data_IF_845586956150
#
_entry.id   IF_845586956150
#
_cell.length_a   1.000
_cell.length_b   1.000
_cell.length_c   1.000
_cell.angle_alpha   90.00
_cell.angle_beta   90.00
_cell.angle_gamma   90.00
#
_symmetry.space_group_name_H-M   'P 1'
#
loop_
_entity.id
_entity.type
_entity.pdbx_description
1 polymer ?
#
# COMPACT_ATOMS: atom_id res chain seq x y z
N UNK A 1 -0.35 14.18 -6.14
CA UNK A 1 -0.50 13.89 -4.72
C UNK A 1 -1.02 15.27 -3.86
N UNK A 2 -0.32 16.80 -3.98
CA UNK A 2 0.04 17.53 -3.43
C UNK A 2 -2.04 18.12 -3.49
N UNK A 3 -2.62 18.31 -4.59
CA UNK A 3 -3.89 18.40 -4.59
C UNK A 3 -4.98 17.97 -3.17
N UNK A 4 -4.97 16.77 -2.98
CA UNK A 4 -5.35 15.77 -2.44
C UNK A 4 -5.16 15.54 -0.73
N UNK A 5 -3.46 16.62 -0.43
CA UNK A 5 -3.01 16.57 0.11
C UNK A 5 -3.48 18.27 1.21
N UNK A 6 -3.59 18.89 0.26
CA UNK A 6 -3.91 20.10 0.23
C UNK A 6 -5.45 20.38 0.91
N UNK A 7 -6.15 19.24 -0.01
CA UNK A 7 -7.76 19.57 -0.09
C UNK A 7 -8.17 19.08 1.49
N UNK A 8 -7.06 18.14 2.35
CA UNK A 8 -7.58 17.27 3.21
C UNK A 8 -7.02 18.32 4.44
N UNK A 9 -6.21 19.45 3.98
CA UNK A 9 -4.94 20.13 4.93
C UNK A 9 -6.00 21.26 5.26
N UNK A 10 -6.69 21.90 4.39
CA UNK A 10 -7.74 22.94 4.28
C UNK A 10 -9.00 22.44 4.93
N UNK A 11 -9.21 21.19 4.97
CA UNK A 11 -10.17 20.50 6.21
C UNK A 11 -10.15 20.28 7.39
N UNK A 12 -8.75 20.76 7.95
CA UNK A 12 -8.18 20.58 9.41
C UNK A 12 -7.64 19.32 9.34
N UNK A 13 -7.57 17.91 8.56
CA UNK A 13 -6.98 16.89 8.34
C UNK A 13 -5.05 16.86 8.30
N UNK A 14 -4.54 15.85 8.28
CA UNK A 14 -2.80 15.60 8.88
C UNK A 14 -2.39 15.35 7.58
N UNK A 15 -2.44 15.29 6.61
CA UNK A 15 -1.83 13.76 5.40
C UNK A 15 -0.32 13.85 5.83
N UNK A 16 -0.85 12.24 6.02
CA UNK A 16 1.07 11.50 5.60
C UNK A 16 1.04 11.49 4.44
N UNK A 17 2.23 11.14 3.38
CA UNK A 17 2.75 10.62 2.41
C UNK A 17 3.91 9.75 2.41
N UNK A 18 3.14 8.52 2.67
CA UNK A 18 4.08 7.40 2.34
C UNK A 18 4.83 6.74 1.16
N UNK A 19 5.68 7.54 0.73
CA UNK A 19 6.02 6.50 -0.70
C UNK A 19 7.06 5.25 -0.26
N UNK A 20 6.13 4.17 -0.76
CA UNK A 20 6.08 3.05 -0.77
C UNK A 20 7.88 2.59 -1.03
N UNK A 21 8.09 2.95 -2.59
CA UNK A 21 9.34 2.43 -2.78
C UNK A 21 10.08 3.11 -2.37
N UNK A 22 10.24 4.00 -1.48
CA UNK A 22 11.16 4.55 -0.71
C UNK A 22 11.76 3.73 0.83
N UNK A 23 10.99 2.39 0.75
CA UNK A 23 11.08 1.58 2.11
C UNK A 23 11.84 0.23 1.24
N UNK A 24 13.37 -0.04 2.11
CA UNK A 24 13.47 0.24 3.34
C UNK A 24 14.59 1.45 3.13
N UNK A 25 15.04 1.76 2.56
CA UNK A 25 16.31 2.54 2.26
C UNK A 25 16.02 4.04 2.85
N UNK A 26 15.00 4.51 2.97
CA UNK A 26 14.98 6.07 3.30
C UNK A 26 13.93 5.88 4.61
N UNK A 27 12.34 4.61 4.30
CA UNK A 27 12.07 4.88 4.80
C UNK A 27 12.21 3.73 6.66
N UNK A 28 11.60 3.95 7.51
CA UNK A 28 11.84 2.64 8.99
C UNK A 28 10.57 2.21 8.96
N UNK A 29 10.20 1.43 9.70
CA UNK A 29 9.43 0.74 9.96
C UNK A 29 9.32 -0.31 10.90
N UNK A 30 9.11 0.00 12.15
CA UNK A 30 9.15 -1.06 13.47
C UNK A 30 7.27 -1.48 13.64
N UNK A 31 7.89 -2.72 14.29
CA UNK A 31 6.68 -3.60 14.49
C UNK A 31 6.85 -3.75 15.73
N UNK A 32 5.93 -3.84 17.24
CA UNK A 32 6.18 -4.43 18.35
C UNK A 32 4.69 -5.22 18.61
N UNK A 33 5.05 -6.38 19.48
CA UNK A 33 4.58 -7.25 19.51
C UNK A 33 4.67 -7.62 20.82
N UNK A 34 3.81 -7.32 21.90
CA UNK A 34 3.19 -7.41 23.18
C UNK A 34 2.04 -8.34 23.42
N UNK A 35 1.85 -8.20 25.14
CA UNK A 35 0.50 -8.54 25.57
C UNK A 35 -0.82 -7.90 25.39
N UNK A 36 -0.33 -6.27 24.69
CA UNK A 36 -1.28 -5.73 24.78
C UNK A 36 -1.47 -5.36 23.16
N UNK A 37 -0.78 -6.04 22.36
CA UNK A 37 -1.35 -6.03 20.89
C UNK A 37 0.02 -6.04 20.00
N UNK A 38 -0.35 -5.95 18.78
CA UNK A 38 0.52 -5.37 17.88
C UNK A 38 0.43 -4.22 17.66
N UNK A 39 1.75 -3.17 17.40
CA UNK A 39 1.55 -1.81 17.19
C UNK A 39 2.86 -1.29 16.30
N UNK A 40 2.71 -0.43 15.53
CA UNK A 40 3.45 0.16 14.30
C UNK A 40 3.89 1.46 14.35
N UNK A 41 5.12 1.43 13.99
CA UNK A 41 5.58 3.40 13.86
C UNK A 41 6.16 3.38 12.37
N UNK A 42 6.30 4.27 11.62
CA UNK A 42 6.71 4.36 10.57
C UNK A 42 7.30 5.69 10.48
N UNK A 43 8.47 5.88 10.18
CA UNK A 43 9.29 6.97 10.38
C UNK A 43 9.60 7.22 8.95
N UNK A 44 9.28 8.58 8.53
CA UNK A 44 9.71 9.42 7.02
C UNK A 44 9.52 10.44 6.71
N UNK A 45 10.94 11.07 6.57
CA UNK A 45 11.29 12.78 5.96
C UNK A 45 11.11 13.19 7.19
N UNK A 46 11.37 12.80 8.35
CA UNK A 46 11.64 13.77 9.54
C UNK A 46 10.18 14.03 10.66
N UNK A 47 8.95 12.51 9.92
CA UNK A 47 7.77 13.03 10.54
C UNK A 47 8.34 11.20 11.17
N UNK A 48 7.12 11.35 12.22
CA UNK A 48 6.78 10.01 12.82
C UNK A 48 5.16 9.57 12.47
N UNK A 49 4.44 8.41 12.45
CA UNK A 49 2.93 8.00 12.93
C UNK A 49 3.28 6.84 12.88
N UNK A 50 2.31 6.54 14.36
CA UNK A 50 1.64 5.45 14.69
C UNK A 50 0.44 4.40 13.49
N UNK A 51 0.16 3.10 14.23
CA UNK A 51 -1.02 2.64 13.35
C UNK A 51 -2.28 3.47 13.81
N UNK A 52 -1.90 3.97 15.31
CA UNK A 52 -3.30 4.40 15.95
C UNK A 52 -3.58 5.81 15.72
N UNK A 53 -2.68 6.64 14.73
CA UNK A 53 -2.49 7.96 14.57
C UNK A 53 -3.50 8.31 13.49
N UNK A 54 -4.14 6.97 12.43
CA UNK A 54 -4.39 6.74 11.12
C UNK A 54 -5.47 6.46 10.92
N UNK A 55 -6.34 7.77 10.78
CA UNK A 55 -8.19 7.53 10.75
C UNK A 55 -8.57 7.66 9.18
N UNK A 56 -7.54 7.37 7.98
CA UNK A 56 -7.65 6.93 6.61
C UNK A 56 -6.58 6.73 5.63
N UNK A 57 -6.94 6.15 4.82
CA UNK A 57 -5.84 5.61 4.08
C UNK A 57 -6.28 5.70 2.12
N UNK A 58 -5.26 6.49 1.70
CA UNK A 58 -5.88 6.26 0.46
C UNK A 58 -4.40 5.50 -0.47
N UNK A 59 -5.02 4.30 -0.67
CA UNK A 59 -4.03 3.04 -1.44
C UNK A 59 -3.98 4.18 -3.16
N UNK A 60 -2.64 5.09 -3.26
CA UNK A 60 -2.87 5.68 -4.51
C UNK A 60 -2.30 4.69 -5.14
N UNK A 61 -1.12 4.57 -4.55
CA UNK A 61 0.07 3.03 -5.44
C UNK A 61 0.72 3.02 -4.74
N UNK A 62 1.58 1.17 -5.05
CA UNK A 62 1.87 0.62 -3.91
C UNK A 62 3.35 0.03 -4.89
N UNK A 63 4.04 0.84 -4.56
CA UNK A 63 5.42 0.60 -5.42
C UNK A 63 6.25 -0.88 -5.28
N UNK A 64 7.18 -0.99 -6.14
CA UNK A 64 8.10 -2.02 -5.57
C UNK A 64 9.01 -1.20 -4.99
N UNK A 65 9.51 -2.21 -3.67
CA UNK A 65 10.81 -1.43 -2.75
C UNK A 65 12.36 -1.45 -3.93
N UNK A 66 12.34 -0.32 -3.57
CA UNK A 66 13.16 -0.02 -3.91
C UNK A 66 15.27 -0.69 -2.95
N UNK A 67 15.76 -1.65 -3.23
CA UNK A 67 16.90 -2.08 -2.52
C UNK A 67 18.17 -1.37 -3.08
N UNK A 68 19.08 -1.29 -2.09
CA UNK A 68 20.12 -0.73 -2.45
C UNK A 68 20.89 -1.32 -3.13
N UNK A 69 21.61 -0.49 -4.13
CA UNK A 69 22.34 -1.13 -5.64
C UNK A 69 23.58 -1.94 -4.96
N UNK A 70 24.11 -1.71 -3.90
CA UNK A 70 25.37 -2.26 -2.98
C UNK A 70 24.96 -3.42 -2.77
N UNK A 71 23.68 -3.56 -2.48
CA UNK A 71 23.28 -4.94 -1.93
C UNK A 71 23.37 -6.34 -3.00
N UNK A 72 24.11 -7.03 -2.05
CA UNK A 72 24.77 -8.52 -3.41
C UNK A 72 23.87 -9.12 -3.98
N UNK A 73 24.07 -9.39 -4.85
CA UNK A 73 22.62 -9.93 -5.92
C UNK A 73 21.90 -10.98 -5.15
N UNK A 74 22.40 -12.09 -4.56
CA UNK A 74 21.77 -12.87 -3.76
C UNK A 74 20.83 -12.70 -2.49
N UNK A 75 20.71 -11.51 -2.41
CA UNK A 75 19.78 -11.15 -1.02
C UNK A 75 18.92 -10.11 -2.00
N UNK A 76 19.30 -9.38 -2.80
CA UNK A 76 18.07 -8.79 -3.65
C UNK A 76 16.48 -9.39 -3.61
N UNK A 77 16.26 -10.15 -4.01
CA UNK A 77 14.88 -11.11 -3.94
C UNK A 77 14.48 -11.15 -2.56
N UNK A 78 15.48 -11.61 -1.69
CA UNK A 78 14.87 -11.85 -0.78
C UNK A 78 14.53 -10.54 0.36
N UNK A 79 15.79 -9.43 0.03
CA UNK A 79 14.99 -7.99 0.60
C UNK A 79 13.98 -7.20 0.09
N UNK A 80 14.11 -7.92 -1.29
CA UNK A 80 11.89 -7.31 -2.20
C UNK A 80 11.38 -7.92 -1.29
N UNK A 81 11.14 -9.01 -1.30
CA UNK A 81 9.98 -9.97 -0.81
C UNK A 81 9.53 -9.77 0.67
N UNK A 82 10.58 -9.86 1.88
CA UNK A 82 10.84 -8.79 3.32
C UNK A 82 10.15 -7.89 3.08
N UNK A 83 10.64 -7.05 2.12
CA UNK A 83 10.26 -5.28 2.48
C UNK A 83 8.88 -5.03 1.71
N UNK A 84 8.22 -6.47 0.70
CA UNK A 84 6.79 -6.10 0.85
C UNK A 84 5.91 -6.69 1.68
N UNK A 85 6.60 -8.13 2.09
CA UNK A 85 5.92 -8.60 3.49
C UNK A 85 5.65 -7.56 4.70
N UNK A 86 6.75 -6.90 5.07
CA UNK A 86 6.59 -5.80 6.13
C UNK A 86 5.73 -4.68 6.11
N UNK A 87 5.57 -4.34 4.25
CA UNK A 87 4.73 -3.14 4.27
C UNK A 87 3.08 -3.82 4.32
N UNK A 88 3.00 -4.55 3.72
CA UNK A 88 1.55 -5.43 3.39
C UNK A 88 1.52 -5.84 5.39
N UNK A 89 1.87 -5.93 6.20
CA UNK A 89 1.78 -6.20 7.46
C UNK A 89 1.45 -4.94 7.98
N UNK A 90 2.01 -3.42 7.90
CA UNK A 90 1.52 -2.62 8.36
C UNK A 90 0.69 -2.27 7.64
N UNK A 91 0.25 -2.22 6.55
CA UNK A 91 -1.29 -1.86 6.10
C UNK A 91 -2.45 -2.68 6.49
N UNK A 92 -1.95 -3.95 6.64
CA UNK A 92 -3.37 -4.73 6.95
C UNK A 92 -3.24 -4.50 8.56
N UNK A 93 -2.65 -3.88 9.30
CA UNK A 93 -3.13 -3.55 10.35
C UNK A 93 -3.80 -2.32 10.57
N UNK A 94 -4.16 -1.17 9.47
CA UNK A 94 -5.11 -0.78 9.58
C UNK A 94 -6.26 -1.15 9.26
N UNK A 95 -6.89 -1.93 10.01
CA UNK A 95 -7.73 -2.16 9.20
C UNK A 95 -8.93 -1.83 9.73
N UNK A 96 -8.93 -0.90 10.61
CA UNK A 96 -9.70 0.23 11.40
C UNK A 96 -10.09 1.17 11.37
N UNK A 97 -9.02 1.76 9.98
CA UNK A 97 -9.36 2.96 9.24
C UNK A 97 -10.01 3.19 8.02
N UNK A 98 -10.58 4.08 7.25
CA UNK A 98 -11.32 4.16 6.37
C UNK A 98 -10.16 4.44 5.54
N UNK A 99 -10.88 3.03 3.62
CA UNK A 99 -10.19 2.96 3.08
C UNK A 99 -10.24 3.19 1.35
N UNK A 100 -9.98 4.06 0.90
CA UNK A 100 -9.43 4.39 -0.69
C UNK A 100 -8.83 3.88 -1.73
N UNK A 101 -8.14 2.53 -2.20
CA UNK A 101 -10.15 1.40 -1.52
C UNK A 101 -8.46 0.40 -1.08
N UNK A 102 -10.13 -0.19 -0.02
CA UNK A 102 -9.00 -1.74 0.47
C UNK A 102 -8.00 -2.60 -0.24
N UNK A 103 -6.61 -2.88 0.01
CA UNK A 103 -5.92 -3.19 -1.01
C UNK A 103 -6.30 -5.08 -1.60
N UNK A 104 -6.77 -5.81 -0.70
CA UNK A 104 -7.94 -6.78 -1.39
C UNK A 104 -8.39 -6.74 -2.09
N UNK A 105 -9.31 -4.81 -2.10
CA UNK A 105 -10.20 -5.30 -3.18
C UNK A 105 -9.74 -4.87 -4.92
N UNK A 106 -8.72 -4.10 -4.29
CA UNK A 106 -7.77 -3.63 -5.44
C UNK A 106 -6.96 -4.89 -6.26
N UNK A 107 -6.60 -5.66 -5.39
CA UNK A 107 -5.95 -7.02 -6.34
C UNK A 107 -7.28 -8.13 -6.89
N UNK A 108 -8.37 -8.30 -6.18
CA UNK A 108 -9.39 -8.33 -6.79
C UNK A 108 -9.55 -8.13 -8.30
N UNK A 109 -9.81 -6.60 -8.20
CA UNK A 109 -10.01 -5.80 -9.49
C UNK A 109 -8.76 -5.80 -10.45
N UNK A 110 -7.28 -6.23 -10.25
CA UNK A 110 -6.77 -6.13 -11.30
C UNK A 110 -6.88 -7.37 -12.46
N UNK A 111 -7.54 -8.19 -12.21
CA UNK A 111 -7.70 -9.29 -12.76
C UNK A 111 -8.71 -8.79 -14.41
N UNK A 112 -8.12 -9.22 -15.10
CA UNK A 112 -8.70 -8.18 -16.62
C UNK A 112 -9.76 -9.12 -16.86
N UNK A 113 -9.92 -11.12 -17.10
CA UNK A 113 -10.65 -11.73 -17.41
C UNK A 113 -11.79 -11.39 -16.32
N UNK A 114 -11.61 -11.27 -15.15
CA UNK A 114 -12.10 -11.26 -13.99
C UNK A 114 -13.49 -10.03 -14.56
N UNK A 115 -12.76 -8.86 -14.93
CA UNK A 115 -13.58 -7.53 -15.27
C UNK A 115 -14.60 -7.86 -16.69
N UNK A 116 -13.98 -8.12 -17.61
CA UNK A 116 -14.61 -8.70 -18.60
C UNK A 116 -16.41 -9.35 -18.18
N UNK A 117 -15.68 -10.37 -17.52
CA UNK A 117 -17.11 -11.26 -17.04
C UNK A 117 -17.88 -10.51 -16.48
N UNK A 118 -17.60 -9.76 -15.41
CA UNK A 118 -18.63 -9.00 -14.79
C UNK A 118 -19.17 -7.55 -15.60
N UNK A 119 -18.33 -6.82 -16.66
CA UNK A 119 -18.73 -6.07 -17.17
C UNK A 119 -19.80 -6.60 -18.06
N UNK A 120 -19.89 -7.84 -18.64
CA UNK A 120 -21.08 -8.89 -19.67
C UNK A 120 -21.88 -9.22 -18.38
N UNK A 121 -21.52 -9.77 -17.12
CA UNK A 121 -23.01 -10.04 -15.85
C UNK A 121 -23.99 -8.72 -15.80
N UNK A 122 -23.15 -7.80 -15.85
CA UNK A 122 -24.22 -6.86 -15.64
C UNK A 122 -24.58 -5.44 -16.88
N UNK A 123 -24.43 -6.25 -18.03
CA UNK A 123 -25.03 -5.55 -19.35
C UNK A 123 -24.00 -4.28 -19.88
N UNK A 124 -22.80 -4.41 -19.83
CA UNK A 124 -21.60 -3.38 -20.47
C UNK A 124 -21.30 -4.15 -21.58
N UNK A 125 -21.03 -3.35 -22.52
CA UNK A 125 -20.57 -3.53 -23.79
C UNK A 125 -19.19 -4.04 -23.59
N UNK A 126 -18.55 -5.68 -23.45
CA UNK A 126 -16.95 -5.67 -24.00
C UNK A 126 -16.65 -6.56 -25.23
N UNK A 127 -15.18 -5.90 -25.61
CA UNK A 127 -14.84 -6.58 -26.66
C UNK A 127 -14.70 -7.80 -26.78
N UNK A 128 -15.07 -8.75 -27.92
CA UNK A 128 -14.41 -10.00 -28.27
C UNK A 128 -12.79 -9.91 -27.70
N UNK A 129 -12.49 -11.02 -26.60
CA UNK A 129 -10.83 -11.03 -25.84
C UNK A 129 -11.10 -12.73 -26.05
N UNK A 130 -9.55 -13.23 -26.58
CA UNK A 130 -8.88 -14.07 -26.11
C UNK A 130 -7.72 -14.02 -25.47
N UNK A 131 -7.33 -15.37 -24.47
CA UNK A 131 -6.53 -15.24 -23.91
C UNK A 131 -5.92 -16.37 -24.23
N UNK A 132 -4.37 -16.57 -24.52
CA UNK A 132 -4.14 -17.53 -25.58
C UNK A 132 -2.21 -17.10 -24.90
N UNK A 133 -2.02 -18.77 -24.53
CA UNK A 133 -0.04 -18.87 -24.32
C UNK A 133 0.33 -18.59 -25.90
#
# INVERSE_FOLDING_TARGET
>A
MDRVAEALSKRGAKPFRFDTDQFPTKVQLAAGISSEGLSYQLDYSGHSITTEDVQGVWMRRLWHPQVSPNLAPQFQDACVRESLATIDGFLDNLNHARWVDRLERIREAENKPRQLRIANEVGLLVPRTLVTN
#
